data_IF_953579093702
#
_entry.id   IF_953579093702
#
_cell.length_a   1.000
_cell.length_b   1.000
_cell.length_c   1.000
_cell.angle_alpha   90.00
_cell.angle_beta   90.00
_cell.angle_gamma   90.00
#
_symmetry.space_group_name_H-M   'P 1'
#
loop_
_entity.id
_entity.type
_entity.pdbx_description
1 polymer ?
#
# COMPACT_ATOMS: atom_id res chain seq x y z
N UNK A 1 -5.73 10.89 -12.55
CA UNK A 1 -4.92 12.07 -12.86
C UNK A 1 -4.63 12.45 -14.35
N UNK A 2 -4.88 11.97 -15.45
CA UNK A 2 -4.57 12.69 -16.83
C UNK A 2 -6.20 13.35 -16.72
N UNK A 3 -7.16 13.63 -16.01
CA UNK A 3 -8.23 14.41 -16.51
C UNK A 3 -7.64 15.65 -15.21
N UNK A 4 -7.21 15.61 -14.45
CA UNK A 4 -6.71 16.38 -12.85
C UNK A 4 -6.01 17.37 -13.59
N UNK A 5 -4.83 16.80 -14.54
CA UNK A 5 -3.56 17.25 -15.43
C UNK A 5 -4.67 18.49 -16.29
N UNK A 6 -5.45 18.00 -17.02
CA UNK A 6 -6.16 18.89 -17.59
C UNK A 6 -6.98 20.07 -17.09
N UNK A 7 -7.81 19.86 -16.20
CA UNK A 7 -8.42 20.70 -15.38
C UNK A 7 -7.06 21.48 -14.43
N UNK A 8 -6.42 21.35 -13.91
CA UNK A 8 -5.20 22.24 -13.64
C UNK A 8 -4.49 23.54 -14.09
N UNK A 9 -4.42 22.99 -16.16
CA UNK A 9 -4.32 23.75 -16.61
C UNK A 9 -5.34 24.77 -17.38
N UNK A 10 -6.83 24.28 -16.81
CA UNK A 10 -7.93 25.60 -17.50
C UNK A 10 -7.95 25.98 -16.51
N UNK A 11 -7.59 25.80 -14.66
CA UNK A 11 -7.43 26.79 -13.73
C UNK A 11 -6.49 27.47 -13.67
N UNK A 12 -4.93 27.07 -13.56
CA UNK A 12 -4.33 28.02 -14.65
C UNK A 12 -4.73 29.27 -15.46
N UNK A 13 -5.12 28.49 -16.29
CA UNK A 13 -5.47 29.74 -17.55
C UNK A 13 -6.99 30.72 -17.22
N UNK A 14 -7.41 30.49 -16.12
CA UNK A 14 -8.38 30.88 -15.65
C UNK A 14 -8.37 32.31 -14.94
N UNK A 15 -7.15 32.03 -14.24
CA UNK A 15 -6.39 32.39 -12.92
C UNK A 15 -7.24 32.10 -11.98
N UNK A 16 -7.38 30.90 -11.21
CA UNK A 16 -8.78 30.70 -10.52
C UNK A 16 -7.83 30.81 -8.83
N UNK A 17 -9.03 31.23 -8.36
CA UNK A 17 -8.26 31.70 -6.90
C UNK A 17 -8.33 30.32 -6.39
N UNK A 18 -9.42 29.86 -6.27
CA UNK A 18 -10.10 27.91 -6.14
C UNK A 18 -10.48 27.48 -6.72
N UNK A 19 -9.99 26.06 -6.61
CA UNK A 19 -10.42 24.93 -7.57
C UNK A 19 -10.99 23.94 -6.54
N UNK A 20 -11.52 23.51 -6.42
CA UNK A 20 -12.72 22.23 -6.26
C UNK A 20 -13.13 21.52 -6.94
N UNK A 21 -12.58 20.14 -6.72
CA UNK A 21 -12.65 18.88 -7.39
C UNK A 21 -13.87 18.44 -6.64
N UNK A 22 -14.38 17.16 -7.01
CA UNK A 22 -15.67 16.77 -6.08
C UNK A 22 -15.63 15.36 -7.55
N UNK A 23 -16.08 13.98 -6.90
CA UNK A 23 -16.12 12.60 -7.96
C UNK A 23 -17.29 12.75 -8.49
N UNK A 24 -17.54 12.06 -9.29
CA UNK A 24 -19.04 12.21 -10.21
C UNK A 24 -20.10 11.32 -9.82
N UNK A 25 -19.53 10.38 -9.19
CA UNK A 25 -20.18 9.48 -8.86
C UNK A 25 -20.55 9.55 -7.32
N UNK A 26 -20.82 10.54 -6.59
CA UNK A 26 -21.10 11.05 -5.27
C UNK A 26 -22.43 11.22 -5.64
N UNK A 27 -23.60 10.55 -4.40
CA UNK A 27 -24.59 10.96 -3.95
C UNK A 27 -25.04 11.34 -2.65
N UNK A 28 -23.80 11.62 -2.13
CA UNK A 28 -24.15 12.24 -0.78
C UNK A 28 -23.59 13.61 -0.73
N UNK A 29 -23.24 14.34 -1.95
CA UNK A 29 -22.86 15.32 -2.06
C UNK A 29 -23.90 16.78 -2.13
N UNK A 30 -23.41 18.06 -1.23
CA UNK A 30 -24.48 18.78 -0.21
C UNK A 30 -23.72 19.90 -0.77
N UNK A 31 -24.69 21.28 -1.27
CA UNK A 31 -23.57 22.32 -1.55
C UNK A 31 -22.72 23.07 -0.41
N UNK A 32 -23.02 22.87 0.67
CA UNK A 32 -22.21 22.92 1.86
C UNK A 32 -20.77 22.88 1.52
N UNK A 33 -20.54 21.75 0.93
CA UNK A 33 -18.96 20.83 0.37
C UNK A 33 -18.50 21.65 -0.22
N UNK A 34 -19.20 22.74 -1.05
CA UNK A 34 -18.39 23.64 -1.89
C UNK A 34 -17.79 24.60 -0.47
N UNK A 35 -18.30 24.91 0.04
CA UNK A 35 -18.32 26.03 0.98
C UNK A 35 -17.21 25.33 2.00
N UNK A 36 -17.10 24.06 1.96
CA UNK A 36 -16.36 23.29 3.22
C UNK A 36 -14.79 23.08 2.21
N UNK A 37 -14.65 23.36 1.02
CA UNK A 37 -13.62 22.97 0.37
C UNK A 37 -12.98 24.34 -0.07
N UNK A 38 -13.87 25.46 -0.48
CA UNK A 38 -13.01 26.74 -0.91
C UNK A 38 -12.64 27.39 0.19
N UNK A 39 -13.31 27.65 1.06
CA UNK A 39 -13.79 28.22 2.79
C UNK A 39 -12.29 28.40 2.89
N UNK A 40 -11.63 27.47 3.36
CA UNK A 40 -10.36 27.39 3.60
C UNK A 40 -9.26 28.55 3.44
N UNK A 41 -9.32 27.97 1.63
CA UNK A 41 -8.52 28.72 0.59
C UNK A 41 -8.83 29.99 1.07
N UNK A 42 -9.99 30.86 0.77
CA UNK A 42 -10.43 32.04 0.41
C UNK A 42 -10.59 32.98 1.30
N UNK A 43 -10.88 32.43 2.62
CA UNK A 43 -10.86 32.94 4.56
C UNK A 43 -9.49 32.49 4.64
N UNK A 44 -8.70 31.41 4.76
CA UNK A 44 -8.01 30.43 5.69
C UNK A 44 -6.50 30.98 5.12
N UNK A 45 -6.57 31.06 4.13
CA UNK A 45 -5.38 31.03 3.50
C UNK A 45 -3.99 29.35 3.27
N UNK A 46 -5.31 28.55 3.70
CA UNK A 46 -4.57 27.35 3.08
C UNK A 46 -4.56 27.12 1.63
N UNK A 47 -3.40 26.17 0.82
CA UNK A 47 -3.37 26.09 -0.20
C UNK A 47 -4.06 24.80 -0.88
N UNK A 48 -3.73 23.74 0.38
CA UNK A 48 -4.65 22.38 -0.11
C UNK A 48 -5.63 22.31 1.54
N UNK A 49 -6.87 21.36 0.94
CA UNK A 49 -7.67 20.97 1.56
C UNK A 49 -8.44 19.13 1.32
N UNK A 50 -7.85 18.77 1.86
CA UNK A 50 -8.17 17.22 2.00
C UNK A 50 -9.75 17.07 2.79
N UNK A 51 -10.42 15.83 2.39
CA UNK A 51 -11.42 15.44 2.83
C UNK A 51 -11.00 15.05 4.23
N UNK A 52 -12.24 15.01 4.55
CA UNK A 52 -12.30 14.13 5.92
C UNK A 52 -13.83 13.40 6.16
N UNK A 53 -13.72 12.12 5.70
CA UNK A 53 -15.21 11.44 5.51
C UNK A 53 -15.04 10.62 6.68
N UNK A 54 -16.75 9.53 6.82
CA UNK A 54 -16.87 8.59 7.31
C UNK A 54 -17.15 7.39 6.92
N UNK A 55 -15.54 6.42 6.72
CA UNK A 55 -15.84 5.09 5.61
C UNK A 55 -16.57 4.48 6.88
N UNK A 56 -16.94 3.17 6.18
CA UNK A 56 -17.13 2.04 6.34
C UNK A 56 -15.64 1.32 7.44
N UNK A 57 -15.70 0.45 8.65
CA UNK A 57 -14.60 -0.35 9.18
C UNK A 57 -13.99 -0.72 8.24
N UNK A 58 -14.33 -1.65 7.01
CA UNK A 58 -13.53 -2.50 6.15
C UNK A 58 -13.26 -1.69 4.76
N UNK A 59 -13.45 -0.48 4.74
CA UNK A 59 -13.39 0.59 3.63
C UNK A 59 -11.83 1.40 3.65
N UNK A 60 -11.59 2.03 2.54
CA UNK A 60 -10.04 2.63 2.16
C UNK A 60 -9.03 2.30 2.85
N UNK A 61 -8.79 0.69 2.72
CA UNK A 61 -7.63 -0.04 3.21
C UNK A 61 -6.58 0.73 2.84
N UNK A 62 -6.28 0.62 1.75
CA UNK A 62 -5.02 1.20 1.02
C UNK A 62 -4.88 2.55 1.89
N UNK A 63 -5.67 3.31 1.85
CA UNK A 63 -5.72 4.51 3.05
C UNK A 63 -5.02 4.01 4.50
N UNK A 64 -6.14 3.36 4.88
CA UNK A 64 -5.78 3.16 6.70
C UNK A 64 -4.24 2.36 6.75
N UNK A 65 -3.70 1.26 5.65
CA UNK A 65 -2.96 0.36 5.89
C UNK A 65 -1.84 1.07 5.44
N UNK A 66 -1.25 1.76 4.51
CA UNK A 66 -0.36 2.36 3.84
C UNK A 66 0.11 4.10 3.36
N UNK A 67 -1.51 4.68 2.78
CA UNK A 67 -0.72 6.01 2.64
C UNK A 67 -0.81 6.97 3.88
N UNK A 68 -2.07 6.57 4.85
CA UNK A 68 -2.25 7.30 6.17
C UNK A 68 -1.13 7.14 6.98
N UNK A 69 -0.89 6.44 7.55
CA UNK A 69 0.68 5.42 8.03
C UNK A 69 1.85 6.30 7.51
N UNK A 70 1.90 5.97 6.11
CA UNK A 70 3.38 6.69 5.70
C UNK A 70 3.42 7.86 5.63
N UNK A 71 2.87 8.61 4.95
CA UNK A 71 1.81 10.03 4.81
C UNK A 71 2.67 10.71 6.50
N UNK A 72 1.43 10.18 7.36
CA UNK A 72 2.12 10.90 8.71
C UNK A 72 3.49 10.32 9.32
N UNK A 73 4.07 9.51 8.97
CA UNK A 73 5.58 9.24 9.65
C UNK A 73 6.65 9.84 8.83
N UNK A 74 6.49 9.82 7.77
CA UNK A 74 7.10 10.79 6.83
C UNK A 74 7.53 11.93 6.69
N UNK A 75 6.12 12.54 6.64
CA UNK A 75 6.27 14.31 5.98
C UNK A 75 5.21 14.86 7.34
N UNK A 76 4.80 14.24 8.52
CA UNK A 76 4.77 14.86 10.04
C UNK A 76 3.39 15.27 9.74
N UNK A 77 2.09 15.55 8.83
CA UNK A 77 1.12 15.76 9.45
C UNK A 77 0.51 14.48 8.91
N UNK A 78 0.03 14.94 9.93
CA UNK A 78 -2.22 13.66 10.19
C UNK A 78 -2.80 14.39 9.84
N UNK A 79 -2.68 14.03 8.12
CA UNK A 79 -3.50 13.93 7.11
C UNK A 79 -4.51 12.63 6.90
N UNK A 80 -6.05 12.50 7.51
CA UNK A 80 -6.54 10.64 7.61
C UNK A 80 -6.72 10.57 5.90
N UNK A 81 -6.94 11.35 5.18
CA UNK A 81 -7.38 10.87 3.82
C UNK A 81 -6.48 11.46 2.70
N UNK A 82 -5.03 10.83 2.69
CA UNK A 82 -3.95 11.80 1.85
C UNK A 82 -4.57 10.55 0.55
N UNK A 83 -5.21 10.19 0.30
CA UNK A 83 -5.70 10.11 -1.33
C UNK A 83 -7.59 10.02 -1.33
N UNK A 84 -7.55 10.85 -0.86
CA UNK A 84 -9.22 11.58 -0.69
C UNK A 84 -9.43 12.44 -2.41
N UNK A 85 -10.53 11.98 -2.71
CA UNK A 85 -11.44 12.77 -4.33
C UNK A 85 -11.57 13.61 -4.22
N UNK A 86 -12.39 13.87 -3.06
CA UNK A 86 -12.89 15.56 -2.95
C UNK A 86 -11.81 16.29 -2.04
N UNK A 87 -11.01 17.27 -2.97
CA UNK A 87 -10.72 18.40 -2.44
C UNK A 87 -10.59 19.51 -2.94
N UNK A 88 -10.12 20.77 -2.25
CA UNK A 88 -9.67 22.05 -2.60
C UNK A 88 -8.24 22.38 -2.68
N UNK A 89 -7.93 23.05 -3.98
CA UNK A 89 -6.66 23.60 -4.18
C UNK A 89 -6.58 25.16 -4.48
N UNK A 90 -5.85 25.85 -4.22
CA UNK A 90 -5.41 27.71 -3.89
C UNK A 90 -4.77 27.20 -5.80
N UNK A 91 -4.94 28.38 -6.22
CA UNK A 91 -4.64 28.67 -7.54
C UNK A 91 -2.96 28.90 -7.66
N UNK A 92 -2.04 28.74 -6.73
CA UNK A 92 -0.77 28.67 -6.23
C UNK A 92 -0.48 27.34 -6.06
N UNK A 93 -1.12 26.66 -5.63
CA UNK A 93 -0.81 24.96 -5.58
C UNK A 93 -1.13 24.43 -7.19
N UNK A 94 -2.05 25.04 -7.89
CA UNK A 94 -2.56 24.51 -9.55
C UNK A 94 -1.26 24.68 -9.99
N UNK A 95 -0.96 25.81 -10.03
CA UNK A 95 0.80 26.18 -10.89
C UNK A 95 2.04 25.28 -10.08
N UNK A 96 2.02 25.02 -8.90
CA UNK A 96 3.18 24.28 -8.57
C UNK A 96 3.00 22.60 -8.77
N UNK A 97 1.44 21.95 -8.90
CA UNK A 97 1.61 21.19 -9.77
C UNK A 97 2.07 20.60 -11.49
N UNK A 98 1.48 21.80 -11.78
CA UNK A 98 1.69 21.94 -13.41
C UNK A 98 3.59 21.85 -13.78
N UNK A 99 4.25 22.65 -12.83
CA UNK A 99 5.37 23.30 -13.08
C UNK A 99 6.08 21.81 -12.84
N UNK A 100 5.53 20.60 -11.87
CA UNK A 100 6.32 19.44 -11.60
C UNK A 100 6.44 18.87 -13.03
N UNK A 101 7.81 18.24 -13.38
CA UNK A 101 8.25 17.35 -14.10
C UNK A 101 8.12 16.10 -14.43
N UNK A 102 7.67 14.82 -12.96
CA UNK A 102 7.37 14.21 -12.47
C UNK A 102 6.23 13.35 -12.91
N UNK A 103 5.36 13.54 -14.13
CA UNK A 103 4.19 13.05 -14.16
C UNK A 103 4.06 12.05 -15.32
N UNK A 104 3.87 10.82 -14.09
CA UNK A 104 3.73 9.35 -14.36
C UNK A 104 2.50 8.25 -15.33
N UNK A 105 2.43 7.73 -15.91
CA UNK A 105 1.84 6.61 -16.16
C UNK A 105 0.78 6.62 -14.73
N UNK A 106 1.30 6.17 -13.76
CA UNK A 106 0.46 5.85 -12.58
C UNK A 106 -0.02 7.11 -12.20
N UNK A 107 0.82 8.44 -12.17
CA UNK A 107 0.25 9.53 -11.64
C UNK A 107 -1.20 10.07 -12.10
N UNK A 108 -1.08 10.08 -13.85
CA UNK A 108 -2.05 9.55 -14.73
C UNK A 108 -3.26 8.77 -14.58
N UNK A 109 -3.43 7.97 -13.70
CA UNK A 109 -4.40 7.35 -12.86
C UNK A 109 -4.86 7.34 -11.36
N UNK A 110 -4.57 6.62 -10.72
CA UNK A 110 -4.83 6.46 -9.57
C UNK A 110 -3.70 6.93 -8.22
N UNK A 111 -2.60 7.18 -9.14
CA UNK A 111 -1.47 7.76 -7.63
C UNK A 111 -1.76 9.59 -7.82
N UNK A 112 -2.27 9.96 -8.34
CA UNK A 112 -2.52 11.41 -8.57
C UNK A 112 -2.87 11.76 -6.90
N UNK A 113 -3.59 11.75 -6.16
CA UNK A 113 -4.09 11.97 -4.71
C UNK A 113 -3.07 11.90 -3.99
N UNK A 114 -2.36 10.62 -3.71
CA UNK A 114 -1.21 10.86 -2.84
C UNK A 114 -0.16 11.92 -3.54
N UNK A 115 0.26 11.47 -4.81
CA UNK A 115 1.33 13.06 -5.60
C UNK A 115 1.11 14.13 -4.91
N UNK A 116 -0.41 14.42 -5.40
CA UNK A 116 -0.96 16.05 -4.67
C UNK A 116 -0.46 16.01 -3.30
N UNK A 117 -1.13 15.44 -2.65
CA UNK A 117 -0.78 15.49 -1.27
C UNK A 117 0.72 15.50 -1.05
N UNK A 118 2.03 14.55 -1.02
CA UNK A 118 3.02 14.69 -0.91
C UNK A 118 4.12 16.18 -1.44
N UNK A 119 3.39 16.35 -2.62
CA UNK A 119 3.95 17.76 -3.23
C UNK A 119 3.38 18.93 -2.91
N UNK A 120 2.17 19.04 -2.23
CA UNK A 120 1.81 19.91 -1.40
C UNK A 120 2.14 20.34 -0.13
N UNK A 121 2.59 19.09 0.87
CA UNK A 121 3.69 19.27 1.96
C UNK A 121 4.82 19.54 1.29
N UNK A 122 5.55 18.70 0.58
CA UNK A 122 7.19 18.83 0.02
C UNK A 122 7.18 20.50 -0.35
N UNK A 123 6.39 21.08 -1.26
CA UNK A 123 6.06 22.29 -1.83
C UNK A 123 6.20 23.45 -0.58
N UNK A 124 5.43 23.47 1.09
CA UNK A 124 5.74 24.11 1.93
C UNK A 124 3.74 24.72 1.91
N UNK A 125 3.28 24.22 1.20
CA UNK A 125 1.97 24.84 1.54
C UNK A 125 1.37 24.48 2.75
N UNK A 126 0.29 25.49 2.65
CA UNK A 126 -0.25 25.23 4.36
C UNK A 126 -1.47 24.23 4.28
N UNK A 127 -1.58 22.94 4.61
CA UNK A 127 -2.46 22.24 4.32
C UNK A 127 -3.82 21.97 5.57
N UNK A 128 -4.93 21.33 5.34
CA UNK A 128 -6.07 21.46 6.56
C UNK A 128 -6.54 20.21 5.47
N UNK A 129 -7.81 19.50 6.68
CA UNK A 129 -8.99 18.61 6.35
C UNK A 129 -10.35 19.22 6.29
N UNK A 130 -11.39 18.74 5.59
CA UNK A 130 -12.95 19.08 5.98
C UNK A 130 -13.39 18.32 6.05
N UNK A 131 -14.79 18.30 7.13
CA UNK A 131 -15.50 17.54 7.45
C UNK A 131 -16.73 17.71 6.52
N UNK A 132 -16.26 16.13 5.68
CA UNK A 132 -17.41 16.05 4.84
C UNK A 132 -19.04 14.82 5.03
N UNK A 133 -18.57 14.25 5.93
CA UNK A 133 -19.59 13.31 6.55
C UNK A 133 -19.09 11.74 5.73
N UNK A 134 -20.56 11.27 5.63
CA UNK A 134 -20.66 9.66 5.05
C UNK A 134 -19.62 10.18 3.32
N UNK A 135 -18.84 9.25 2.84
CA UNK A 135 -18.80 9.26 1.23
C UNK A 135 -19.73 8.24 0.71
N UNK A 136 -20.93 8.42 -0.18
CA UNK A 136 -21.78 7.25 -0.30
C UNK A 136 -21.55 7.57 -2.30
N UNK A 137 -21.05 6.33 -2.53
CA UNK A 137 -20.71 6.59 -4.18
C UNK A 137 -21.49 5.02 -4.26
N UNK A 138 -21.50 4.84 -6.00
CA UNK A 138 -22.02 3.53 -6.57
C UNK A 138 -20.97 2.45 -6.01
N UNK A 139 -21.80 1.46 -5.58
CA UNK A 139 -21.20 0.27 -5.51
C UNK A 139 -20.04 -0.21 -5.80
N UNK A 140 -18.62 -0.51 -5.56
CA UNK A 140 -17.56 -1.24 -6.36
C UNK A 140 -17.53 -2.52 -5.88
N UNK A 141 -17.22 -3.95 -6.52
CA UNK A 141 -16.92 -5.06 -6.45
C UNK A 141 -15.31 -4.47 -5.91
N UNK A 142 -14.82 -4.65 -3.96
CA UNK A 142 -13.78 -4.58 -3.56
C UNK A 142 -12.81 -5.54 -3.55
N UNK A 143 -13.06 -6.38 -4.26
CA UNK A 143 -12.14 -7.50 -4.78
C UNK A 143 -11.50 -7.73 -6.60
N UNK A 144 -12.07 -6.72 -7.21
CA UNK A 144 -12.08 -6.94 -8.65
C UNK A 144 -10.85 -5.83 -8.92
N UNK A 145 -11.06 -4.66 -8.16
CA UNK A 145 -10.44 -3.32 -8.59
C UNK A 145 -9.01 -2.42 -7.38
N UNK A 146 -9.06 -4.00 -6.58
CA UNK A 146 -7.83 -2.96 -5.80
C UNK A 146 -6.58 -3.39 -5.94
N UNK A 147 -5.97 -4.45 -6.76
CA UNK A 147 -5.04 -5.17 -7.66
C UNK A 147 -4.21 -3.57 -8.00
N UNK A 148 -5.54 -3.06 -9.11
CA UNK A 148 -4.85 -2.25 -9.93
C UNK A 148 -4.67 -0.77 -8.68
N UNK A 149 -5.67 -0.58 -8.39
CA UNK A 149 -5.23 0.75 -7.33
C UNK A 149 -4.43 0.96 -6.78
N UNK A 150 -4.46 -0.13 -5.61
CA UNK A 150 -3.30 -0.78 -4.83
C UNK A 150 -1.69 -0.56 -5.64
N UNK A 151 -1.82 -1.41 -6.64
CA UNK A 151 -0.42 -0.98 -7.13
C UNK A 151 0.00 0.36 -7.78
N UNK A 152 -0.90 1.29 -8.33
CA UNK A 152 -0.33 2.76 -9.07
C UNK A 152 -0.45 3.40 -8.06
N UNK A 153 -1.05 3.61 -6.71
CA UNK A 153 -0.82 4.53 -5.40
C UNK A 153 0.02 3.82 -4.90
N UNK A 154 0.75 2.57 -4.59
CA UNK A 154 1.37 2.42 -3.90
C UNK A 154 2.86 2.69 -4.82
N UNK A 155 3.11 2.30 -6.08
CA UNK A 155 4.25 2.72 -6.57
C UNK A 155 4.90 4.25 -6.49
N UNK A 156 3.47 4.96 -6.85
CA UNK A 156 3.93 6.42 -6.45
C UNK A 156 4.35 6.73 -5.02
N UNK A 157 3.48 6.41 -4.10
CA UNK A 157 4.05 6.44 -2.45
C UNK A 157 5.33 5.84 -2.82
N UNK A 158 6.12 5.01 -3.15
CA UNK A 158 7.53 4.82 -3.00
C UNK A 158 8.34 5.54 -3.42
N UNK A 159 7.91 6.06 -4.83
CA UNK A 159 8.83 6.77 -5.84
C UNK A 159 8.71 7.69 -4.69
N UNK A 160 8.13 8.84 -4.69
CA UNK A 160 7.92 9.91 -3.64
C UNK A 160 8.14 9.64 -2.46
N UNK A 161 8.55 8.74 -1.72
CA UNK A 161 9.40 8.50 -0.93
C UNK A 161 11.05 8.12 -0.75
N UNK A 162 11.37 7.96 -2.34
CA UNK A 162 12.66 8.08 -2.78
C UNK A 162 13.18 9.68 -3.06
N UNK A 163 11.97 10.08 -3.69
CA UNK A 163 12.36 11.37 -4.23
C UNK A 163 12.86 12.26 -3.05
N UNK A 164 11.77 12.68 -2.13
CA UNK A 164 11.66 13.57 -1.02
C UNK A 164 12.46 13.06 0.07
N UNK A 165 13.14 12.15 0.08
CA UNK A 165 14.43 11.55 1.41
C UNK A 165 14.50 12.73 2.08
N UNK A 166 15.03 14.30 1.85
CA UNK A 166 16.04 15.13 2.01
C UNK A 166 14.93 15.64 3.01
N UNK A 167 13.56 15.65 2.67
CA UNK A 167 12.45 16.20 3.43
C UNK A 167 12.11 15.85 4.43
N UNK A 168 11.91 14.50 4.45
CA UNK A 168 11.21 13.15 5.37
C UNK A 168 12.53 12.88 6.44
N UNK A 169 13.74 12.99 6.05
CA UNK A 169 14.67 12.75 6.93
C UNK A 169 14.98 13.27 8.21
N UNK A 170 13.74 14.58 7.91
CA UNK A 170 14.27 15.91 8.69
C UNK A 170 13.27 15.66 9.74
N UNK A 171 12.31 15.40 9.46
CA UNK A 171 10.76 15.14 10.35
C UNK A 171 11.10 14.57 11.48
N UNK A 172 10.35 15.06 12.73
CA UNK A 172 10.33 14.08 13.89
C UNK A 172 8.88 14.12 14.40
N UNK A 173 8.51 12.95 14.68
CA UNK A 173 6.91 12.85 15.16
C UNK A 173 5.98 13.29 13.74
N UNK A 174 4.46 13.57 14.27
CA UNK A 174 3.90 14.38 13.38
C UNK A 174 2.59 15.22 14.26
N UNK A 175 1.88 16.04 13.80
CA UNK A 175 1.00 16.73 14.93
C UNK A 175 -0.42 16.99 13.82
N UNK A 176 -1.85 16.97 14.22
CA UNK A 176 -2.57 17.37 13.54
C UNK A 176 -2.65 18.67 12.66
N UNK A 177 -3.24 18.23 11.68
CA UNK A 177 -3.68 19.34 10.42
C UNK A 177 -5.19 20.14 11.39
N UNK A 178 -5.39 21.61 10.71
CA UNK A 178 -6.48 22.38 10.96
C UNK A 178 -7.29 21.46 10.58
N UNK A 179 -8.48 21.32 10.94
CA UNK A 179 -9.46 20.29 10.59
C UNK A 179 -11.26 21.42 10.40
N UNK A 180 -11.57 21.41 9.40
CA UNK A 180 -12.89 22.62 9.02
C UNK A 180 -13.99 22.15 8.67
N UNK A 181 -15.42 22.79 9.18
CA UNK A 181 -16.56 22.30 9.38
C UNK A 181 -16.61 21.63 10.70
N UNK A 182 -18.12 21.19 10.85
CA UNK A 182 -18.63 20.73 11.66
C UNK A 182 -18.63 19.17 11.87
N UNK A 183 -18.76 18.37 13.03
CA UNK A 183 -19.05 16.81 12.77
C UNK A 183 -20.29 16.18 12.24
N UNK A 184 -20.10 15.61 11.04
CA UNK A 184 -21.70 14.95 10.87
C UNK A 184 -21.38 13.29 10.34
N UNK A 185 -22.37 13.14 11.77
CA UNK A 185 -22.73 11.55 11.68
C UNK A 185 -23.18 10.98 10.85
N UNK A 186 -23.05 10.54 10.09
CA UNK A 186 -23.74 9.44 8.94
C UNK A 186 -23.10 8.18 8.77
N UNK A 187 -24.01 7.03 9.30
CA UNK A 187 -23.88 5.67 8.76
C UNK A 187 -23.04 5.16 7.56
N UNK A 188 -22.07 4.92 7.00
CA UNK A 188 -21.40 4.54 5.63
C UNK A 188 -22.28 2.98 5.18
N UNK A 189 -22.46 3.06 4.09
CA UNK A 189 -23.26 1.55 3.92
C UNK A 189 -22.39 0.39 4.34
N UNK A 190 -23.10 -0.80 4.66
CA UNK A 190 -22.31 -1.96 5.31
C UNK A 190 -21.86 -1.98 3.68
N UNK A 191 -20.36 -3.30 4.09
CA UNK A 191 -19.05 -3.40 3.26
C UNK A 191 -19.17 -5.04 3.83
N UNK A 192 -19.18 -5.97 2.91
CA UNK A 192 -18.65 -7.41 3.08
C UNK A 192 -17.19 -7.53 2.14
N UNK A 193 -16.21 -8.28 3.74
CA UNK A 193 -14.71 -8.71 2.71
C UNK A 193 -14.97 -10.18 2.70
N UNK A 194 -14.45 -10.76 1.88
CA UNK A 194 -14.13 -12.21 1.49
C UNK A 194 -12.91 -12.63 2.60
N UNK A 195 -12.80 -12.72 3.85
CA UNK A 195 -11.37 -12.98 4.74
C UNK A 195 -10.73 -14.05 3.83
N UNK A 196 -11.95 -15.28 3.44
CA UNK A 196 -11.29 -16.41 3.48
C UNK A 196 -10.51 -16.08 2.21
N UNK A 197 -11.29 -15.84 0.46
CA UNK A 197 -10.41 -15.16 -0.27
C UNK A 197 -9.46 -14.31 -0.23
N UNK A 198 -8.86 -13.03 0.99
CA UNK A 198 -7.76 -12.56 1.29
C UNK A 198 -6.78 -13.48 1.71
N UNK A 199 -7.23 -14.47 2.67
CA UNK A 199 -5.63 -15.65 3.66
C UNK A 199 -5.62 -16.41 2.50
N UNK A 200 -6.37 -17.08 1.69
CA UNK A 200 -6.11 -18.00 0.47
C UNK A 200 -5.37 -16.98 -0.21
N UNK A 201 -5.40 -15.59 -0.70
CA UNK A 201 -3.88 -15.21 -1.83
C UNK A 201 -2.91 -14.83 -1.01
N UNK A 202 -2.81 -15.02 0.47
CA UNK A 202 -1.83 -14.41 0.99
C UNK A 202 -0.65 -15.98 1.09
N UNK A 203 -1.24 -17.23 1.30
CA UNK A 203 -1.03 -18.12 1.59
C UNK A 203 -0.30 -19.11 0.12
N UNK A 204 -1.40 -18.82 -0.62
CA UNK A 204 -0.88 -19.02 -2.07
C UNK A 204 0.11 -18.00 -2.99
N UNK A 205 1.00 -16.77 -2.62
CA UNK A 205 1.63 -15.84 -2.44
C UNK A 205 2.91 -16.13 -2.11
N UNK A 206 2.84 -16.77 -1.20
CA UNK A 206 4.05 -17.17 -0.58
C UNK A 206 4.55 -17.92 -1.40
N UNK A 207 3.97 -19.04 -1.66
CA UNK A 207 4.02 -20.27 -2.70
C UNK A 207 4.86 -19.58 -3.97
N UNK A 208 4.25 -18.52 -4.76
CA UNK A 208 4.20 -18.21 -6.31
C UNK A 208 5.14 -17.05 -6.17
N UNK A 209 5.01 -16.30 -5.26
CA UNK A 209 6.43 -14.95 -5.05
C UNK A 209 7.15 -15.06 -4.25
N UNK A 210 7.12 -15.87 -3.04
CA UNK A 210 8.29 -16.29 -2.14
C UNK A 210 9.83 -15.39 -2.46
N UNK A 211 10.19 -16.30 -3.35
CA UNK A 211 11.63 -15.96 -4.03
C UNK A 211 11.85 -14.37 -3.99
N UNK A 212 10.68 -13.49 -4.60
CA UNK A 212 10.70 -12.83 -4.26
C UNK A 212 10.99 -11.87 -3.36
N UNK A 213 10.07 -12.39 -2.18
CA UNK A 213 10.21 -12.08 -0.56
C UNK A 213 11.36 -11.88 0.03
N UNK A 214 12.22 -12.85 -0.31
CA UNK A 214 13.73 -12.98 0.33
C UNK A 214 14.32 -12.05 0.14
N UNK A 215 13.82 -11.62 -1.50
CA UNK A 215 14.82 -10.06 -2.32
C UNK A 215 15.20 -8.64 -1.41
N UNK A 216 13.16 -8.92 -1.51
CA UNK A 216 12.44 -7.42 -0.55
C UNK A 216 12.73 -7.25 0.58
N UNK A 217 12.65 -8.34 1.66
CA UNK A 217 12.59 -8.25 2.81
C UNK A 217 13.72 -8.60 3.38
N UNK A 218 13.95 -8.30 4.87
CA UNK A 218 15.17 -8.86 5.54
C UNK A 218 14.68 -10.24 5.81
N UNK A 219 15.61 -10.97 6.13
CA UNK A 219 15.85 -12.67 6.77
C UNK A 219 14.87 -13.17 7.96
N UNK A 220 15.24 -12.14 9.11
CA UNK A 220 14.06 -12.00 10.15
C UNK A 220 12.71 -11.83 9.87
N UNK A 221 12.56 -11.08 8.46
CA UNK A 221 11.23 -10.96 8.21
C UNK A 221 10.70 -11.89 7.46
N UNK A 222 11.14 -12.55 6.36
CA UNK A 222 10.75 -13.48 5.81
C UNK A 222 10.44 -14.84 6.51
N UNK A 223 11.26 -15.02 7.99
CA UNK A 223 10.79 -16.12 8.61
C UNK A 223 9.50 -15.84 9.39
N UNK A 224 9.60 -14.41 9.82
CA UNK A 224 7.80 -14.13 9.86
C UNK A 224 6.72 -13.87 8.64
N UNK A 225 7.13 -13.80 7.78
CA UNK A 225 6.31 -14.21 6.74
C UNK A 225 5.81 -15.31 6.07
N UNK A 226 6.99 -16.66 6.77
CA UNK A 226 6.63 -18.13 6.71
C UNK A 226 5.91 -18.40 7.31
N UNK A 227 5.70 -17.89 8.54
CA UNK A 227 4.70 -18.51 10.25
C UNK A 227 3.80 -18.26 9.63
N UNK A 228 3.21 -16.46 9.70
CA UNK A 228 2.03 -15.89 9.26
C UNK A 228 1.49 -16.81 7.90
N UNK A 229 2.55 -17.05 6.31
CA UNK A 229 1.21 -17.88 5.89
C UNK A 229 1.27 -19.22 6.25
N UNK A 230 1.55 -19.76 7.00
CA UNK A 230 1.46 -21.18 7.71
C UNK A 230 0.44 -20.84 8.20
N UNK A 231 0.23 -19.99 9.20
CA UNK A 231 -1.54 -19.70 10.11
C UNK A 231 -2.19 -19.10 9.35
N UNK A 232 -2.02 -18.40 7.98
CA UNK A 232 -2.91 -18.23 7.09
C UNK A 232 -3.63 -19.64 6.49
N UNK A 233 -2.84 -21.04 6.19
CA UNK A 233 -3.29 -21.83 5.78
C UNK A 233 -3.97 -22.44 6.69
N UNK A 234 -3.60 -22.52 8.13
CA UNK A 234 -4.11 -23.22 9.41
C UNK A 234 -5.51 -22.99 9.31
N UNK A 235 -5.81 -21.52 9.61
CA UNK A 235 -6.99 -20.88 9.71
C UNK A 235 -7.97 -20.98 8.11
N UNK A 236 -7.46 -21.33 7.16
CA UNK A 236 -8.42 -21.95 5.59
C UNK A 236 -9.13 -23.38 6.13
N UNK A 237 -7.91 -24.20 6.63
CA UNK A 237 -8.58 -25.63 6.71
C UNK A 237 -9.29 -25.67 7.93
N UNK A 238 -8.85 -24.98 9.19
CA UNK A 238 -10.13 -24.79 9.82
C UNK A 238 -11.74 -24.65 9.37
N UNK A 239 -11.63 -23.24 8.57
CA UNK A 239 -13.03 -22.62 7.99
C UNK A 239 -13.27 -23.74 7.01
N UNK A 240 -12.89 -24.53 6.47
CA UNK A 240 -13.09 -25.67 5.29
C UNK A 240 -13.64 -26.84 6.27
N UNK A 241 -13.13 -27.02 7.24
CA UNK A 241 -13.68 -28.54 8.14
C UNK A 241 -14.76 -28.18 8.93
N UNK A 242 -15.24 -26.84 9.39
CA UNK A 242 -16.22 -26.45 10.31
C UNK A 242 -17.49 -27.17 9.63
N UNK A 243 -18.20 -27.65 10.05
CA UNK A 243 -19.73 -28.17 9.90
C UNK A 243 -20.93 -26.98 9.99
N UNK A 244 -20.79 -26.41 11.08
CA UNK A 244 -21.21 -25.27 11.46
C UNK A 244 -20.58 -24.11 9.94
N UNK A 245 -21.65 -22.97 9.43
CA UNK A 245 -21.50 -21.90 9.06
C UNK A 245 -20.63 -20.71 9.72
N UNK A 246 -19.60 -21.52 9.62
CA UNK A 246 -18.17 -20.06 10.19
C UNK A 246 -17.99 -19.03 9.01
N UNK A 247 -18.24 -18.39 9.90
CA UNK A 247 -18.32 -17.06 8.41
C UNK A 247 -16.58 -16.89 8.56
N UNK A 248 -16.44 -16.07 7.51
CA UNK A 248 -14.79 -16.13 7.63
C UNK A 248 -14.34 -14.59 8.54
N UNK A 249 -15.11 -14.76 9.63
CA UNK A 249 -15.35 -13.88 10.97
C UNK A 249 -14.27 -14.68 11.92
N UNK A 250 -14.69 -15.71 11.94
CA UNK A 250 -13.82 -17.03 13.17
C UNK A 250 -12.93 -17.01 12.85
N UNK A 251 -11.77 -16.78 12.30
CA UNK A 251 -10.87 -17.06 11.45
C UNK A 251 -9.26 -16.54 12.67
N UNK A 252 -8.65 -17.10 13.29
CA UNK A 252 -7.70 -16.88 14.17
C UNK A 252 -6.53 -16.81 13.30
N UNK A 253 -6.50 -15.12 13.03
CA UNK A 253 -4.79 -14.89 11.90
C UNK A 253 -4.93 -13.12 12.40
N UNK A 254 -3.60 -12.96 13.15
CA UNK A 254 -3.16 -11.51 13.22
C UNK A 254 -1.71 -11.10 12.56
N UNK A 255 -1.89 -10.47 11.69
CA UNK A 255 -0.63 -10.19 11.26
C UNK A 255 -0.21 -8.55 11.89
N UNK A 256 1.06 -8.55 12.79
CA UNK A 256 1.65 -7.32 13.95
C UNK A 256 1.43 -6.16 12.72
N UNK A 257 1.39 -4.97 13.31
CA UNK A 257 1.41 -3.43 12.80
C UNK A 257 2.75 -3.31 12.54
N UNK A 258 3.68 -3.63 13.57
CA UNK A 258 5.03 -3.07 13.65
C UNK A 258 5.78 -4.16 12.58
N UNK A 259 5.12 -5.21 12.57
CA UNK A 259 5.67 -6.18 11.03
C UNK A 259 5.44 -5.81 9.56
N UNK A 260 4.16 -4.96 9.35
CA UNK A 260 3.86 -4.39 8.42
C UNK A 260 4.48 -3.08 8.11
N UNK A 261 4.81 -2.42 8.85
CA UNK A 261 5.02 -0.77 8.63
C UNK A 261 6.57 -1.63 8.37
N UNK A 262 7.23 -2.42 8.93
CA UNK A 262 8.82 -2.77 8.83
C UNK A 262 8.84 -3.10 7.40
N UNK A 263 7.85 -4.05 6.95
CA UNK A 263 7.70 -4.52 5.42
C UNK A 263 7.68 -3.53 4.42
N UNK A 264 6.79 -2.55 4.50
CA UNK A 264 6.75 -1.25 3.53
C UNK A 264 8.03 -0.25 3.97
N UNK A 265 9.07 -0.41 4.66
CA UNK A 265 10.14 -0.01 5.18
C UNK A 265 11.19 -0.38 3.88
N UNK A 266 11.46 -2.11 4.09
CA UNK A 266 11.67 -3.01 3.50
C UNK A 266 11.62 -2.25 1.80
N UNK A 267 10.38 -2.33 1.56
CA UNK A 267 10.40 -2.19 0.13
C UNK A 267 10.47 -0.56 -0.37
N UNK A 268 10.56 0.69 0.43
CA UNK A 268 10.83 1.80 0.03
C UNK A 268 12.52 2.00 0.25
N UNK A 269 13.42 1.11 0.98
CA UNK A 269 14.74 0.95 0.69
C UNK A 269 15.23 0.07 -0.93
N UNK A 270 14.40 -0.91 -1.14
CA UNK A 270 14.40 -1.37 -2.40
C UNK A 270 13.70 -0.43 -3.38
N UNK A 271 13.13 0.15 -3.23
CA UNK A 271 12.92 0.87 -4.31
C UNK A 271 14.12 1.87 -4.40
N UNK A 272 14.43 2.69 -3.84
CA UNK A 272 15.77 3.40 -3.53
C UNK A 272 16.93 2.91 -4.27
N UNK A 273 17.26 1.50 -4.14
CA UNK A 273 18.51 0.71 -4.62
C UNK A 273 18.21 0.42 -5.94
N UNK A 274 16.98 1.03 -6.78
CA UNK A 274 16.77 0.35 -8.36
C UNK A 274 17.22 -1.03 -8.25
N UNK A 275 16.78 -1.67 -7.42
CA UNK A 275 17.19 -3.01 -7.34
C UNK A 275 16.84 -4.33 -7.71
N UNK A 276 15.97 -3.81 -8.11
CA UNK A 276 13.73 -4.74 -8.67
C UNK A 276 13.07 -3.48 -9.54
N UNK A 277 12.65 -4.14 -10.44
CA UNK A 277 11.66 -3.20 -11.16
C UNK A 277 10.41 -2.62 -10.04
N UNK A 278 9.40 -1.92 -10.52
CA UNK A 278 8.34 -1.54 -9.42
C UNK A 278 7.74 -1.87 -9.37
N UNK A 279 7.03 -2.58 -10.93
CA UNK A 279 6.12 -3.17 -11.27
C UNK A 279 5.96 -4.51 -10.37
N UNK A 280 7.00 -5.25 -10.32
CA UNK A 280 7.43 -6.41 -10.23
C UNK A 280 7.79 -6.58 -9.02
N UNK A 281 8.56 -5.66 -8.01
CA UNK A 281 7.99 -5.28 -6.48
C UNK A 281 6.64 -5.16 -6.24
N UNK A 282 5.99 -4.34 -6.61
CA UNK A 282 4.81 -3.87 -6.32
C UNK A 282 3.83 -5.38 -6.63
N UNK A 283 3.80 -6.17 -7.23
CA UNK A 283 3.14 -7.80 -7.47
C UNK A 283 3.60 -8.40 -6.15
N UNK A 284 4.52 -8.35 -6.06
CA UNK A 284 5.46 -8.99 -4.63
C UNK A 284 4.61 -8.34 -3.65
N UNK A 285 4.26 -7.67 -3.58
CA UNK A 285 3.29 -6.96 -2.08
C UNK A 285 2.38 -7.18 -2.50
N UNK A 286 1.40 -7.46 -3.15
CA UNK A 286 0.10 -7.35 -3.31
C UNK A 286 -0.77 -8.50 -2.61
N UNK A 287 -0.21 -9.97 -2.56
CA UNK A 287 -0.39 -10.70 -1.57
C UNK A 287 -0.17 -10.69 -0.22
N UNK A 288 0.85 -10.11 0.21
CA UNK A 288 1.51 -9.32 1.71
C UNK A 288 0.13 -8.40 2.17
N UNK A 289 -0.06 -7.68 1.25
CA UNK A 289 -0.64 -6.39 1.44
C UNK A 289 -2.40 -7.96 2.05
N UNK A 290 -3.05 -8.42 1.19
CA UNK A 290 -4.31 -9.23 1.30
C UNK A 290 -3.97 -10.00 2.80
N UNK A 291 -2.82 -10.38 3.33
CA UNK A 291 -2.62 -10.84 4.62
C UNK A 291 -2.85 -9.70 5.36
N UNK A 292 -2.25 -8.37 5.76
CA UNK A 292 -2.69 -7.29 6.37
C UNK A 292 -4.19 -6.38 6.77
N UNK A 293 -4.99 -6.62 5.21
CA UNK A 293 -6.17 -6.43 4.91
C UNK A 293 -7.32 -7.67 5.77
N UNK A 294 -6.75 -8.29 5.75
CA UNK A 294 -7.55 -9.92 6.44
C UNK A 294 -7.42 -9.62 7.89
N UNK A 295 -5.81 -9.76 8.53
CA UNK A 295 -5.99 -9.35 9.83
C UNK A 295 -6.72 -8.31 10.46
N UNK A 296 -6.90 -7.14 9.65
CA UNK A 296 -7.60 -5.80 10.07
C UNK A 296 -8.71 -6.23 10.15
N UNK A 297 -9.39 -6.81 8.70
CA UNK A 297 -11.08 -6.96 9.15
C UNK A 297 -11.39 -8.31 10.39
N UNK A 298 -10.49 -9.57 10.48
CA UNK A 298 -10.56 -10.19 11.60
C UNK A 298 -10.54 -9.41 12.91
N UNK A 299 -9.89 -8.13 13.07
CA UNK A 299 -9.72 -7.56 14.47
C UNK A 299 -10.62 -6.53 14.48
N UNK A 300 -11.51 -6.23 13.84
CA UNK A 300 -12.93 -5.01 13.42
C UNK A 300 -13.70 -5.91 13.20
N UNK A 301 -14.23 -7.31 13.67
CA UNK A 301 -15.48 -8.29 13.20
C UNK A 301 -16.40 -7.87 14.18
N UNK A 302 -16.15 -7.26 15.66
CA UNK A 302 -16.88 -7.32 16.46
C UNK A 302 -17.16 -5.41 17.15
N UNK A 303 -16.38 -4.85 16.34
CA UNK A 303 -16.50 -3.37 16.59
C UNK A 303 -17.81 -2.64 15.27
N UNK A 304 -17.61 -1.60 15.72
CA UNK A 304 -18.48 -0.72 14.89
C UNK A 304 -17.33 0.55 14.29
N UNK A 305 -17.92 1.25 13.24
CA UNK A 305 -16.91 2.27 12.60
C UNK A 305 -16.22 2.71 13.55
N UNK A 306 -16.75 3.57 14.17
CA UNK A 306 -15.97 4.37 14.98
C UNK A 306 -14.88 3.74 16.71
N UNK A 307 -15.46 2.27 16.62
CA UNK A 307 -14.60 1.90 17.10
C UNK A 307 -13.48 0.85 16.36
N UNK A 308 -13.41 0.83 15.25
CA UNK A 308 -12.19 0.57 14.62
C UNK A 308 -11.16 1.55 14.40
N UNK A 309 -11.46 3.04 14.33
CA UNK A 309 -10.64 4.05 14.10
C UNK A 309 -8.91 3.65 15.07
N UNK A 310 -9.30 3.70 16.43
CA UNK A 310 -8.45 3.48 17.20
C UNK A 310 -7.21 2.14 16.36
N UNK A 311 -7.63 1.46 15.72
CA UNK A 311 -6.92 0.33 14.99
C UNK A 311 -5.98 0.82 13.59
N UNK A 312 -6.94 1.82 12.98
CA UNK A 312 -5.92 2.70 12.31
C UNK A 312 -4.69 3.45 12.97
N UNK A 313 -5.36 4.30 13.81
CA UNK A 313 -4.36 4.91 14.90
C UNK A 313 -3.28 4.22 15.23
N UNK A 314 -3.44 2.84 15.46
CA UNK A 314 -2.49 2.24 15.69
C UNK A 314 -1.81 1.87 15.02
N UNK A 315 -1.61 1.73 13.60
CA UNK A 315 -0.88 1.27 12.89
C UNK A 315 -0.32 2.18 12.40
N UNK A 316 -0.94 3.11 12.07
CA UNK A 316 -0.09 4.65 12.33
C UNK A 316 0.85 5.12 13.33
N UNK A 317 1.42 4.91 14.25
CA UNK A 317 1.71 4.61 15.24
C UNK A 317 2.76 3.76 15.11
N UNK A 318 2.38 2.38 14.59
CA UNK A 318 3.86 1.49 14.30
C UNK A 318 4.96 1.91 13.25
N UNK A 319 4.41 2.85 12.11
CA UNK A 319 5.10 3.22 11.27
C UNK A 319 5.88 4.43 12.08
N UNK A 320 5.09 5.49 12.75
CA UNK A 320 6.05 6.57 13.52
C UNK A 320 7.78 5.30 14.58
N UNK A 321 7.17 4.73 14.99
CA UNK A 321 7.76 3.82 15.79
C UNK A 321 9.31 3.19 15.01
N UNK A 322 8.67 2.49 14.08
CA UNK A 322 9.61 2.31 13.21
C UNK A 322 10.50 2.71 12.16
N UNK A 323 10.01 4.30 11.93
CA UNK A 323 10.83 5.19 11.21
C UNK A 323 12.39 5.35 11.56
N UNK A 324 12.78 5.17 13.02
CA UNK A 324 14.06 5.74 13.60
C UNK A 324 14.94 4.39 12.90
N UNK A 325 14.65 3.74 12.75
CA UNK A 325 15.00 2.07 12.77
C UNK A 325 15.75 1.97 10.71
N UNK A 326 14.74 2.60 10.20
CA UNK A 326 14.13 2.99 9.02
C UNK A 326 15.51 3.88 8.24
N UNK A 327 15.28 5.21 9.00
CA UNK A 327 16.46 6.36 8.66
C UNK A 327 17.92 5.93 9.29
N UNK A 328 18.11 5.22 9.93
CA UNK A 328 19.46 4.36 10.20
C UNK A 328 19.87 3.65 9.08
N UNK A 329 18.99 2.86 8.21
CA UNK A 329 19.18 1.64 7.23
C UNK A 329 19.19 2.46 5.97
N UNK A 330 18.44 3.70 5.65
CA UNK A 330 18.09 4.43 4.76
C UNK A 330 19.57 5.53 4.88
N UNK A 331 20.51 5.97 5.77
CA UNK A 331 21.58 6.31 5.79
C UNK A 331 22.76 5.76 5.46
N UNK A 332 22.81 4.34 5.68
CA UNK A 332 23.75 3.38 5.81
C UNK A 332 23.62 2.56 4.24
N UNK A 333 23.13 3.26 3.60
CA UNK A 333 22.76 2.84 1.86
C UNK A 333 22.86 1.28 1.61
N UNK A 334 21.53 1.05 3.05
CA UNK A 334 20.97 -0.75 2.69
C UNK A 334 19.97 -0.55 1.68
N UNK A 335 19.92 -0.52 0.36
CA UNK A 335 19.45 -1.08 -0.46
C UNK A 335 19.52 -1.83 -0.10
N UNK A 336 18.53 -3.63 -0.09
CA UNK A 336 18.94 -4.69 0.26
C UNK A 336 20.00 -5.54 -1.52
N UNK A 337 21.10 -5.09 -1.13
CA UNK A 337 22.14 -5.18 -2.09
C UNK A 337 22.07 -6.98 -2.40
N UNK A 338 21.66 -6.84 -3.58
CA UNK A 338 21.82 -8.35 -4.83
C UNK A 338 21.86 -9.65 -3.72
N UNK A 339 20.63 -9.97 -3.10
CA UNK A 339 20.60 -10.98 -2.03
C UNK A 339 20.07 -12.19 -3.26
N UNK A 340 20.91 -13.28 -3.10
CA UNK A 340 20.29 -14.92 -3.79
C UNK A 340 19.30 -15.56 -2.75
N UNK A 341 18.22 -15.54 -3.37
CA UNK A 341 17.22 -16.47 -2.46
C UNK A 341 17.51 -17.87 -2.06
N UNK A 342 17.09 -17.87 -0.56
CA UNK A 342 17.45 -18.94 -0.03
C UNK A 342 17.02 -20.56 -0.94
N UNK A 343 18.18 -21.79 -1.14
CA UNK A 343 17.49 -22.81 -1.76
C UNK A 343 16.92 -23.20 -0.59
N UNK A 344 15.83 -23.70 -1.28
CA UNK A 344 14.18 -24.67 -0.35
C UNK A 344 15.15 -25.65 -0.76
N UNK A 345 14.57 -26.50 0.89
CA UNK A 345 14.89 -27.98 1.28
C UNK A 345 14.45 -28.72 -0.03
N UNK A 346 13.62 -28.63 -1.10
CA UNK A 346 13.17 -29.62 -1.78
C UNK A 346 14.76 -29.48 -2.85
N UNK A 347 15.17 -28.71 -3.15
CA UNK A 347 16.12 -28.89 -3.71
C UNK A 347 17.74 -29.43 -3.38
N UNK A 348 17.52 -29.63 -1.83
CA UNK A 348 19.06 -30.14 -1.38
C UNK A 348 18.58 -31.48 -1.26
N UNK A 349 17.30 -32.46 -1.40
CA UNK A 349 17.27 -34.10 -1.81
C UNK A 349 17.17 -34.18 -3.26
N UNK A 350 17.44 -33.36 -3.98
CA UNK A 350 17.72 -33.76 -5.51
C UNK A 350 18.77 -33.55 -5.51
N UNK A 351 19.76 -33.55 -4.91
CA UNK A 351 21.37 -33.17 -5.13
C UNK A 351 21.94 -34.24 -3.92
N UNK A 352 21.47 -34.78 -3.41
CA UNK A 352 21.78 -36.16 -2.69
C UNK A 352 21.42 -37.42 -3.16
N UNK A 353 20.41 -37.19 -4.19
CA UNK A 353 20.51 -38.54 -4.92
C UNK A 353 20.95 -38.79 -5.69
N UNK A 354 21.90 -38.25 -6.15
CA UNK A 354 22.61 -38.95 -7.54
C UNK A 354 24.27 -38.33 -7.23
N UNK A 355 24.63 -39.70 -6.17
CA UNK A 355 26.09 -40.09 -5.97
C UNK A 355 26.25 -41.48 -5.32
N UNK A 356 25.70 -42.48 -6.17
CA UNK A 356 26.31 -43.67 -5.54
C UNK A 356 26.25 -44.27 -7.29
N UNK A 357 26.98 -44.57 -7.86
CA UNK A 357 27.66 -45.86 -8.64
C UNK A 357 28.92 -44.99 -9.13
N UNK A 358 30.06 -45.90 -8.65
CA UNK A 358 31.50 -46.07 -9.67
C UNK A 358 31.39 -47.72 -9.29
N UNK A 359 31.84 -48.49 -9.83
CA UNK A 359 32.69 -49.57 -9.85
C UNK A 359 33.10 -50.73 -11.24
N UNK A 360 33.80 -50.95 -11.79
CA UNK A 360 34.04 -52.03 -12.11
C UNK A 360 33.54 -52.69 -13.35
N UNK A 361 34.15 -53.36 -14.58
CA UNK A 361 35.65 -53.72 -15.18
C UNK A 361 35.48 -54.35 -16.23
N UNK A 362 36.29 -54.41 -16.81
CA UNK A 362 36.60 -55.73 -18.11
C UNK A 362 37.57 -54.68 -19.58
N UNK A 363 38.47 -55.66 -19.28
CA UNK A 363 39.84 -55.17 -20.05
C UNK A 363 39.55 -55.74 -21.53
N UNK A 364 40.03 -55.30 -22.67
CA UNK A 364 40.72 -55.74 -24.07
C UNK A 364 40.01 -56.04 -25.19
N UNK A 365 40.46 -55.60 -25.76
CA UNK A 365 39.97 -56.56 -26.96
C UNK A 365 40.61 -55.85 -28.76
N UNK A 366 40.98 -56.46 -29.48
CA UNK A 366 41.52 -55.55 -31.02
C UNK A 366 40.70 -55.52 -31.60
N UNK A 367 40.47 -54.60 -32.83
CA UNK A 367 40.65 -55.24 -34.99
C UNK A 367 38.90 -54.79 -34.85
N UNK A 368 39.36 -54.06 -36.20
CA UNK A 368 38.25 -53.78 -37.69
C UNK A 368 37.44 -54.75 -37.81
N UNK A 369 36.53 -54.11 -37.77
CA UNK A 369 36.01 -54.70 -39.60
C UNK A 369 34.84 -53.48 -40.29
N UNK A 370 34.13 -53.65 -41.27
CA UNK A 370 33.67 -52.66 -42.21
C UNK A 370 32.32 -53.47 -42.05
N UNK A 371 30.88 -52.95 -42.59
CA UNK A 371 29.88 -53.64 -43.35
C UNK A 371 28.61 -52.93 -43.12
N UNK A 372 28.72 -51.96 -43.82
CA UNK A 372 26.90 -51.81 -44.36
C UNK A 372 25.70 -51.71 -43.54
N UNK A 373 24.79 -50.69 -43.79
CA UNK A 373 23.68 -50.65 -44.31
C UNK A 373 22.42 -51.80 -43.54
N UNK A 374 21.35 -51.18 -42.67
CA UNK A 374 19.99 -51.01 -43.21
C UNK A 374 19.24 -50.37 -42.00
#
# INVERSE_FOLDING_TARGET
GAALRTIFQIADALGVEALVVVDSDLRSIVPEWIELLAGPILKGGFGYVTPLYQHNKYDGTITNTVTYPLTRALYGLRIRQPIGGDFGVSGDLVKHYLEQDDWTPDISKFGIDIWMTIKAISGGFAVCQTRLGAKIHDPKDPGADLGPMFSQVVSTMLRLTVEHAEHWLKVRGSHAVPAYGFERYADPPPLDVDVTRLLAAFARGRVAVGDAWELLVTPARMDSLDLLAAEAAVALDEITRSDTPTTAEDADFHFSDDLWARIIYDFALVARGDSMDMDHMIAALVPIYFGRVASLVIEARDMTTQQAEPLVERQARAFEQAKSGFVERWKAGDGLKARKPRRRAADKKAKSGKSTKSGKSGKSGKSASRGKKA
#
